data_IF_034143190558
#
_entry.id   IF_034143190558
#
_cell.length_a   1.000
_cell.length_b   1.000
_cell.length_c   1.000
_cell.angle_alpha   90.00
_cell.angle_beta   90.00
_cell.angle_gamma   90.00
#
_symmetry.space_group_name_H-M   'P 1'
#
loop_
_entity.id
_entity.type
_entity.pdbx_description
1 polymer ?
#
# COMPACT_ATOMS: atom_id res chain seq x y z
N UNK A 1 -9.40 -4.23 -5.91
CA UNK A 1 -8.72 -4.89 -6.77
C UNK A 1 -7.82 -5.89 -5.73
N UNK A 2 -8.01 -7.28 -5.54
CA UNK A 2 -7.04 -8.16 -4.09
C UNK A 2 -5.36 -8.06 -4.59
N UNK A 3 -4.69 -7.96 -3.48
CA UNK A 3 -2.90 -7.59 -3.42
C UNK A 3 -3.00 -9.04 -4.10
N UNK A 4 -1.73 -8.43 -5.28
CA UNK A 4 -1.35 -9.67 -5.83
C UNK A 4 0.17 -10.36 -4.66
N UNK A 5 0.11 -9.91 -3.87
CA UNK A 5 0.72 -10.18 -2.75
C UNK A 5 0.20 -12.36 -2.33
N UNK A 6 0.84 -13.33 -2.37
CA UNK A 6 0.70 -14.32 -1.69
C UNK A 6 0.63 -14.05 -0.92
N UNK A 7 -0.65 -14.97 -0.14
CA UNK A 7 -0.50 -15.54 1.48
C UNK A 7 -0.24 -16.57 1.81
N UNK A 8 0.33 -17.02 3.33
CA UNK A 8 0.45 -18.29 3.33
C UNK A 8 -0.29 -18.98 3.19
N UNK A 9 -1.22 -19.37 3.04
CA UNK A 9 -2.23 -20.45 2.41
C UNK A 9 -1.87 -20.73 0.71
N UNK A 10 -1.73 -19.48 -0.03
CA UNK A 10 -1.23 -19.95 -1.20
C UNK A 10 0.43 -20.33 -1.74
N UNK A 11 1.26 -20.15 -0.76
CA UNK A 11 2.84 -20.43 -0.61
C UNK A 11 2.45 -22.05 -0.53
N UNK A 12 2.10 -22.46 0.63
CA UNK A 12 1.54 -23.57 0.83
C UNK A 12 0.85 -24.83 0.53
N UNK A 13 -0.03 -24.32 -0.83
CA UNK A 13 -0.65 -24.66 -2.42
C UNK A 13 0.14 -24.77 -3.14
N UNK A 14 1.42 -23.89 -3.21
CA UNK A 14 2.44 -23.91 -4.57
C UNK A 14 3.93 -24.49 -3.46
N UNK A 15 3.87 -25.01 -2.46
CA UNK A 15 4.62 -25.99 -1.93
C UNK A 15 4.42 -27.25 -1.62
N UNK A 16 3.03 -27.63 -1.86
CA UNK A 16 2.54 -28.87 -2.10
C UNK A 16 2.55 -29.61 -3.46
N UNK A 17 2.65 -28.67 -4.34
CA UNK A 17 2.80 -28.79 -6.18
C UNK A 17 4.37 -28.83 -6.28
N UNK A 18 5.54 -28.73 -5.42
CA UNK A 18 6.30 -28.53 -5.39
C UNK A 18 7.24 -29.89 -6.36
N UNK A 19 7.03 -31.12 -5.75
CA UNK A 19 7.00 -32.27 -6.02
C UNK A 19 6.40 -32.97 -7.21
N UNK A 20 5.40 -32.05 -7.82
CA UNK A 20 4.76 -32.89 -9.12
C UNK A 20 3.20 -32.12 -8.89
N UNK A 21 2.47 -32.80 -10.06
CA UNK A 21 1.24 -32.51 -10.43
C UNK A 21 0.41 -33.56 -9.44
N UNK A 22 -0.33 -32.43 -8.76
CA UNK A 22 -1.80 -32.89 -7.89
C UNK A 22 -3.08 -33.09 -7.95
N UNK A 23 -4.09 -33.78 -7.55
CA UNK A 23 -5.70 -33.56 -7.88
C UNK A 23 -5.67 -32.53 -6.64
N UNK A 24 -6.73 -31.97 -6.83
CA UNK A 24 -7.52 -31.39 -5.93
C UNK A 24 -7.88 -31.56 -4.50
N UNK A 25 -8.70 -33.10 -4.42
CA UNK A 25 -8.87 -33.85 -3.24
C UNK A 25 -7.63 -34.22 -2.54
N UNK A 26 -6.41 -34.71 -3.29
CA UNK A 26 -4.95 -34.83 -2.20
C UNK A 26 -4.58 -33.35 -1.73
N UNK A 27 -4.93 -32.27 -2.49
CA UNK A 27 -4.10 -31.25 -2.35
C UNK A 27 -5.10 -30.74 -0.72
N UNK A 28 -6.40 -30.53 -1.00
CA UNK A 28 -7.34 -30.83 0.31
C UNK A 28 -7.00 -31.06 1.75
N UNK A 29 -6.58 -32.38 1.17
CA UNK A 29 -6.57 -33.75 2.31
C UNK A 29 -4.94 -33.42 2.59
N UNK A 30 -4.30 -33.33 2.11
CA UNK A 30 -2.64 -32.78 2.53
C UNK A 30 -2.95 -31.18 3.23
N UNK A 31 -3.41 -30.42 2.93
CA UNK A 31 -3.33 -28.89 3.62
C UNK A 31 -4.48 -28.70 4.43
N UNK A 32 -5.65 -29.99 5.11
CA UNK A 32 -6.62 -30.12 6.23
C UNK A 32 -7.57 -28.54 5.40
N UNK A 33 -7.92 -28.25 4.37
CA UNK A 33 -8.60 -26.84 3.99
C UNK A 33 -9.94 -27.77 2.80
N UNK A 34 -10.78 -26.67 3.18
CA UNK A 34 -11.88 -27.27 2.39
C UNK A 34 -11.80 -26.84 0.84
N UNK A 35 -12.36 -28.15 0.34
CA UNK A 35 -12.21 -28.19 -1.10
C UNK A 35 -12.87 -27.16 -2.07
N UNK A 36 -13.94 -26.65 -2.10
CA UNK A 36 -14.48 -25.26 -2.86
C UNK A 36 -13.83 -24.13 -2.74
N UNK A 37 -13.22 -23.66 -1.36
CA UNK A 37 -12.49 -22.89 -1.21
C UNK A 37 -10.86 -23.08 -2.03
N UNK A 38 -10.53 -23.94 -2.01
CA UNK A 38 -9.47 -24.54 -2.41
C UNK A 38 -9.08 -24.53 -4.07
N UNK A 39 -10.48 -24.90 -4.63
CA UNK A 39 -10.76 -24.65 -5.48
C UNK A 39 -10.52 -23.07 -6.59
N UNK A 40 -11.71 -22.21 -5.74
CA UNK A 40 -11.60 -20.93 -6.06
C UNK A 40 -9.97 -20.61 -5.77
N UNK A 41 -9.12 -20.96 -4.85
CA UNK A 41 -8.28 -20.43 -4.70
C UNK A 41 -7.02 -20.76 -5.96
N UNK A 42 -7.46 -22.34 -6.36
CA UNK A 42 -6.44 -22.54 -7.45
C UNK A 42 -6.98 -22.02 -8.90
N UNK A 43 -8.26 -21.83 -8.82
CA UNK A 43 -8.44 -20.96 -10.11
C UNK A 43 -7.66 -19.60 -10.09
N UNK A 44 -7.44 -18.66 -8.67
CA UNK A 44 -6.81 -17.24 -9.02
C UNK A 44 -5.39 -17.40 -8.76
N UNK A 45 -4.64 -18.52 -8.19
CA UNK A 45 -3.62 -18.96 -8.78
C UNK A 45 -3.09 -19.24 -10.39
N UNK A 46 -4.12 -20.25 -11.22
CA UNK A 46 -4.05 -20.64 -12.46
C UNK A 46 -4.10 -19.26 -13.21
N UNK A 47 -4.95 -18.06 -12.88
CA UNK A 47 -5.55 -16.76 -13.52
C UNK A 47 -4.01 -16.18 -13.36
N UNK A 48 -3.57 -15.76 -12.18
CA UNK A 48 -2.04 -15.24 -12.05
C UNK A 48 -0.95 -16.00 -13.10
N UNK A 49 -1.31 -16.85 -13.47
CA UNK A 49 -0.11 -18.04 -14.18
C UNK A 49 0.77 -18.73 -13.10
N UNK A 50 0.57 -19.11 -12.09
CA UNK A 50 1.07 -19.58 -10.89
C UNK A 50 1.55 -20.94 -11.14
N UNK A 51 0.19 -21.58 -11.30
CA UNK A 51 -0.47 -23.09 -11.35
C UNK A 51 -1.43 -23.40 -12.83
N UNK A 52 -0.83 -24.42 -13.32
CA UNK A 52 -1.55 -25.20 -14.88
C UNK A 52 -2.52 -26.35 -14.28
N UNK A 53 -3.81 -25.87 -14.89
CA UNK A 53 -4.53 -27.05 -14.64
C UNK A 53 -5.07 -27.62 -15.96
N UNK A 54 -4.40 -29.21 -15.65
CA UNK A 54 -4.68 -30.50 -16.71
C UNK A 54 -5.82 -31.57 -15.94
N UNK A 55 -5.77 -32.32 -17.31
CA UNK A 55 -6.74 -33.50 -16.75
C UNK A 55 -6.80 -34.19 -15.29
N UNK A 56 -5.08 -34.28 -14.65
CA UNK A 56 -4.04 -34.92 -13.84
C UNK A 56 -4.51 -34.33 -12.51
N UNK A 57 -4.66 -32.89 -12.31
CA UNK A 57 -4.84 -31.93 -11.97
C UNK A 57 -4.36 -30.56 -11.93
N UNK A 58 -3.69 -30.29 -10.97
CA UNK A 58 -2.83 -28.72 -11.02
C UNK A 58 -1.33 -29.32 -10.39
N UNK A 59 -0.72 -28.46 -11.50
CA UNK A 59 1.17 -28.25 -11.17
C UNK A 59 1.60 -27.08 -11.41
N UNK A 60 2.56 -26.90 -10.90
CA UNK A 60 3.00 -25.39 -10.71
C UNK A 60 3.66 -25.24 -12.24
N UNK A 61 3.60 -24.00 -12.52
CA UNK A 61 4.35 -23.14 -13.24
C UNK A 61 5.94 -23.10 -13.29
N UNK A 62 6.63 -22.54 -14.50
CA UNK A 62 7.82 -21.93 -14.04
C UNK A 62 8.51 -20.96 -13.35
N UNK A 63 6.75 -20.21 -13.51
CA UNK A 63 6.72 -18.57 -12.87
C UNK A 63 6.08 -18.92 -11.41
N UNK A 64 5.35 -20.04 -11.35
CA UNK A 64 5.09 -20.31 -9.86
C UNK A 64 6.11 -21.37 -8.67
N UNK A 65 7.20 -21.03 -9.47
CA UNK A 65 8.45 -22.09 -9.19
C UNK A 65 9.76 -21.22 -8.74
N UNK A 66 9.82 -20.33 -9.67
CA UNK A 66 10.35 -18.59 -9.26
C UNK A 66 9.88 -18.01 -8.43
N UNK A 67 8.47 -17.84 -8.18
CA UNK A 67 8.22 -16.85 -6.91
C UNK A 67 8.21 -18.22 -5.88
N UNK A 68 7.93 -19.55 -5.81
CA UNK A 68 8.14 -20.27 -4.70
C UNK A 68 9.59 -19.86 -4.17
N UNK A 69 10.72 -20.24 -5.25
CA UNK A 69 12.14 -20.25 -4.19
C UNK A 69 12.40 -18.27 -4.10
N UNK A 70 12.27 -17.79 -4.92
CA UNK A 70 12.03 -16.29 -4.35
C UNK A 70 11.60 -15.83 -2.71
N UNK A 71 10.31 -16.38 -2.55
CA UNK A 71 9.31 -16.32 -1.39
C UNK A 71 10.45 -16.94 -0.11
N UNK A 72 11.37 -16.94 0.69
CA UNK A 72 11.85 -17.86 1.65
C UNK A 72 10.82 -17.87 2.52
N UNK A 73 11.19 -19.55 2.39
CA UNK A 73 10.04 -20.21 3.55
C UNK A 73 9.81 -19.61 4.89
N UNK A 74 10.01 -18.63 5.47
CA UNK A 74 10.27 -17.90 6.59
C UNK A 74 10.20 -16.42 5.90
N UNK A 75 8.64 -16.08 5.78
CA UNK A 75 8.73 -14.98 5.46
C UNK A 75 9.61 -13.68 5.59
N UNK A 76 9.97 -12.55 4.19
CA UNK A 76 10.68 -12.09 4.31
C UNK A 76 11.73 -12.16 6.28
N UNK A 77 12.63 -12.93 5.71
CA UNK A 77 13.62 -13.10 7.20
C UNK A 77 13.93 -11.56 7.55
N UNK A 78 13.13 -10.46 8.20
CA UNK A 78 13.77 -9.30 8.24
C UNK A 78 14.84 -9.07 9.11
N UNK A 79 15.27 -10.45 9.94
CA UNK A 79 16.43 -10.34 10.78
C UNK A 79 17.32 -10.18 9.95
N UNK A 80 17.33 -10.36 8.73
CA UNK A 80 19.07 -10.53 7.95
C UNK A 80 19.38 -9.21 7.60
N UNK A 81 18.66 -8.11 7.84
CA UNK A 81 18.82 -6.41 7.72
C UNK A 81 18.29 -6.06 9.31
N UNK A 82 18.07 -6.93 10.02
CA UNK A 82 17.96 -6.26 11.61
C UNK A 82 19.07 -6.40 11.85
N UNK A 83 20.25 -4.97 12.49
CA UNK A 83 21.27 -5.25 13.60
C UNK A 83 21.01 -6.08 14.72
N UNK A 84 21.73 -6.95 14.77
CA UNK A 84 22.10 -7.46 16.21
C UNK A 84 21.07 -7.09 17.71
N UNK A 85 21.39 -5.93 17.90
CA UNK A 85 21.33 -5.02 19.18
C UNK A 85 20.20 -4.74 19.16
N UNK A 86 19.40 -4.10 17.64
CA UNK A 86 17.32 -3.87 17.43
C UNK A 86 17.14 -5.76 17.73
N UNK A 87 17.62 -6.35 17.29
CA UNK A 87 16.92 -7.93 17.47
C UNK A 87 17.32 -8.22 19.22
N UNK A 88 18.31 -7.70 19.70
CA UNK A 88 18.06 -8.31 20.92
C UNK A 88 16.93 -7.17 21.39
N UNK A 89 16.68 -5.96 21.29
CA UNK A 89 15.84 -5.11 22.30
C UNK A 89 14.44 -6.15 21.93
N UNK A 90 13.88 -6.24 20.14
CA UNK A 90 13.19 -6.59 19.87
C UNK A 90 12.73 -7.99 20.95
N UNK A 91 13.36 -8.86 20.87
CA UNK A 91 13.42 -10.50 21.86
C UNK A 91 13.35 -9.93 23.12
N UNK A 92 13.40 -9.34 23.93
CA UNK A 92 13.26 -8.34 25.41
C UNK A 92 12.24 -7.95 25.51
N UNK A 93 11.53 -7.72 24.57
CA UNK A 93 10.14 -7.06 24.49
C UNK A 93 8.72 -7.89 24.71
N UNK A 94 9.11 -9.47 25.15
CA UNK A 94 7.53 -10.01 24.92
C UNK A 94 6.54 -10.00 23.52
N UNK A 95 7.07 -10.17 22.65
CA UNK A 95 6.57 -9.01 21.48
C UNK A 95 5.91 -11.08 20.90
N UNK A 96 4.19 -10.81 20.40
CA UNK A 96 4.27 -12.04 19.67
C UNK A 96 4.80 -12.07 18.10
N UNK A 97 4.88 -13.05 17.75
CA UNK A 97 5.57 -13.23 16.47
C UNK A 97 5.58 -12.28 14.89
N UNK A 98 4.11 -11.84 15.08
CA UNK A 98 3.27 -11.50 13.81
C UNK A 98 3.41 -9.41 14.41
N UNK A 99 3.48 -9.24 15.95
CA UNK A 99 3.56 -8.06 16.29
C UNK A 99 5.49 -7.40 16.25
N UNK A 100 6.25 -8.49 16.23
CA UNK A 100 7.42 -8.08 15.98
C UNK A 100 8.14 -8.22 14.32
N UNK A 101 7.41 -8.75 13.78
CA UNK A 101 7.52 -8.50 12.34
C UNK A 101 6.89 -6.91 11.68
N UNK A 102 5.96 -6.43 12.78
CA UNK A 102 5.42 -5.33 12.11
C UNK A 102 6.35 -4.11 12.35
N UNK A 103 7.01 -4.08 13.71
CA UNK A 103 8.04 -2.98 14.17
C UNK A 103 9.39 -3.96 13.71
N UNK A 104 9.92 -4.62 12.63
CA UNK A 104 10.79 -4.98 11.95
C UNK A 104 10.70 -4.50 10.47
N UNK A 105 9.40 -4.38 9.97
CA UNK A 105 8.97 -4.02 8.95
C UNK A 105 9.10 -2.07 8.84
N UNK A 106 8.60 -1.57 9.86
CA UNK A 106 8.51 -0.15 10.48
C UNK A 106 10.39 0.18 10.43
N UNK A 107 11.06 -0.47 11.32
CA UNK A 107 12.16 -0.58 11.41
C UNK A 107 13.21 -0.18 9.87
N UNK A 108 13.08 -1.24 9.36
CA UNK A 108 14.11 -1.85 7.79
C UNK A 108 13.27 -0.57 6.87
N UNK A 109 12.14 0.12 6.99
CA UNK A 109 11.80 1.56 6.60
C UNK A 109 12.82 2.88 7.00
N UNK A 110 12.52 2.89 7.99
CA UNK A 110 13.30 3.90 8.38
C UNK A 110 14.88 3.60 8.41
N UNK A 111 15.43 2.21 8.16
CA UNK A 111 16.91 2.27 8.11
C UNK A 111 16.98 2.41 6.75
N UNK A 112 16.04 2.24 6.14
CA UNK A 112 16.50 2.49 4.60
C UNK A 112 16.36 4.02 4.46
N UNK A 113 16.21 4.69 4.39
CA UNK A 113 14.92 5.92 4.26
C UNK A 113 16.17 6.68 5.17
N UNK A 114 16.37 6.10 6.29
CA UNK A 114 17.19 7.32 7.14
C UNK A 114 16.28 8.28 7.93
N UNK A 115 14.77 8.74 7.74
CA UNK A 115 13.96 9.99 8.48
C UNK A 115 12.83 9.46 7.48
N UNK A 116 11.53 9.25 8.57
CA UNK A 116 10.87 9.67 8.00
C UNK A 116 9.57 10.02 9.18
N UNK A 117 8.57 9.84 8.60
CA UNK A 117 7.30 10.96 9.74
C UNK A 117 6.39 9.60 9.97
N UNK A 118 5.85 9.64 10.87
CA UNK A 118 4.82 8.20 11.27
C UNK A 118 3.91 7.97 9.85
N UNK A 119 3.20 8.54 9.17
CA UNK A 119 2.18 8.75 8.20
C UNK A 119 2.87 7.53 7.52
N UNK A 120 4.23 8.45 7.18
CA UNK A 120 5.33 7.20 6.09
C UNK A 120 5.72 5.89 6.30
N UNK A 121 6.05 5.75 7.53
CA UNK A 121 5.85 4.79 8.05
C UNK A 121 4.59 3.49 8.02
N UNK A 122 3.53 4.16 8.27
CA UNK A 122 2.34 3.71 8.07
C UNK A 122 2.21 3.13 7.15
N UNK A 123 2.28 3.71 5.92
CA UNK A 123 1.41 3.58 4.73
C UNK A 123 2.39 2.63 3.85
N UNK A 124 4.01 2.52 4.60
CA UNK A 124 4.84 1.29 3.76
C UNK A 124 4.80 0.09 4.62
N UNK A 125 4.44 0.32 5.94
CA UNK A 125 4.53 -1.23 6.64
C UNK A 125 3.84 -1.68 7.10
N UNK A 126 2.61 -1.02 7.34
CA UNK A 126 0.91 -1.32 7.54
C UNK A 126 0.42 -2.38 6.42
N UNK A 127 0.27 -1.97 5.44
CA UNK A 127 -0.31 -2.35 4.08
C UNK A 127 0.19 -4.17 4.01
N UNK A 128 1.68 -3.92 4.42
CA UNK A 128 2.56 -5.51 4.66
C UNK A 128 2.11 -6.05 5.33
N UNK A 129 2.14 -5.56 6.52
CA UNK A 129 2.40 -6.56 8.17
C UNK A 129 1.24 -6.03 8.85
N UNK A 130 -0.20 -5.92 9.22
CA UNK A 130 -1.16 -5.02 9.59
C UNK A 130 -1.90 -5.94 11.03
N UNK A 131 -1.03 -7.28 11.67
CA UNK A 131 -1.32 -7.56 12.78
C UNK A 131 -2.82 -7.74 13.40
N UNK A 132 -3.47 -8.29 12.59
CA UNK A 132 -4.89 -8.24 12.77
C UNK A 132 -5.49 -6.88 13.71
N UNK A 133 -5.22 -5.61 13.10
CA UNK A 133 -5.50 -4.38 13.63
C UNK A 133 -6.26 -3.93 12.51
N UNK A 134 -7.60 -3.15 12.91
CA UNK A 134 -8.74 -2.76 11.85
C UNK A 134 -8.13 -1.23 10.83
N UNK A 135 -7.36 -0.76 11.81
CA UNK A 135 -6.87 0.18 11.09
C UNK A 135 -5.29 0.85 11.47
N UNK A 136 -4.89 1.56 10.37
CA UNK A 136 -3.40 1.60 10.25
C UNK A 136 -2.88 2.65 11.45
N UNK A 137 -4.15 3.69 11.95
CA UNK A 137 -3.23 4.59 13.24
C UNK A 137 -3.87 3.24 14.56
N UNK A 138 -4.61 2.73 14.91
CA UNK A 138 -4.69 1.35 15.67
C UNK A 138 -3.33 0.78 15.47
N UNK A 139 -2.98 0.49 14.22
CA UNK A 139 -1.38 -0.50 14.89
C UNK A 139 -0.51 0.37 14.78
N UNK A 140 -0.51 1.49 14.72
CA UNK A 140 0.86 2.57 14.78
C UNK A 140 0.91 2.66 16.25
N UNK A 141 -0.40 2.75 16.69
CA UNK A 141 -0.49 3.15 18.21
C UNK A 141 -0.56 1.99 19.22
N UNK A 142 -0.82 1.39 18.80
CA UNK A 142 -1.18 0.29 19.72
C UNK A 142 0.16 -1.30 19.70
N UNK A 143 0.83 -1.05 18.80
CA UNK A 143 1.92 -1.93 18.09
C UNK A 143 2.99 -1.19 17.79
N UNK A 144 3.02 -0.69 16.82
CA UNK A 144 4.38 -0.42 16.46
C UNK A 144 5.43 1.31 17.31
N UNK A 145 4.58 1.61 17.39
CA UNK A 145 5.11 2.97 18.18
C UNK A 145 6.06 3.27 19.51
N UNK A 146 5.41 2.07 19.94
CA UNK A 146 6.23 2.24 21.55
C UNK A 146 7.18 1.59 21.04
N UNK A 147 7.35 0.49 20.64
CA UNK A 147 8.35 -0.69 20.24
C UNK A 147 9.35 -0.54 19.21
N UNK A 148 9.13 0.70 18.29
CA UNK A 148 10.28 1.65 17.71
C UNK A 148 11.51 2.45 18.33
N UNK A 149 10.10 3.38 19.51
CA UNK A 149 10.60 4.16 19.72
C UNK A 149 12.11 3.38 20.65
N UNK A 150 11.83 2.47 21.18
CA UNK A 150 12.27 2.04 22.45
C UNK A 150 13.65 1.27 21.57
N UNK A 151 13.58 0.78 20.56
CA UNK A 151 14.81 0.43 20.08
C UNK A 151 16.19 1.55 19.88
N UNK A 152 17.13 0.58 20.14
CA UNK A 152 18.50 1.11 19.99
C UNK A 152 18.77 2.05 18.64
N UNK A 153 19.11 3.28 18.73
CA UNK A 153 19.52 3.76 17.09
C UNK A 153 18.39 4.76 16.65
N UNK A 154 17.18 4.18 16.88
CA UNK A 154 15.99 5.20 16.45
C UNK A 154 15.74 6.50 17.32
N UNK A 155 15.20 7.33 16.89
CA UNK A 155 15.21 8.59 17.84
C UNK A 155 13.91 8.89 17.13
N UNK A 156 12.37 9.99 18.38
CA UNK A 156 11.46 10.71 17.85
C UNK A 156 11.84 11.99 17.71
N UNK A 157 11.72 13.03 16.98
CA UNK A 157 11.97 14.07 17.00
C UNK A 157 10.38 14.35 16.61
N UNK A 158 9.72 15.65 17.38
CA UNK A 158 8.62 16.24 17.16
C UNK A 158 8.69 17.47 17.00
N UNK A 159 8.40 17.96 15.67
CA UNK A 159 8.16 19.34 14.77
C UNK A 159 6.79 19.56 15.13
N UNK A 160 6.41 20.81 15.87
CA UNK A 160 5.11 21.22 15.59
C UNK A 160 4.18 21.13 14.73
N UNK A 161 5.12 21.72 13.60
CA UNK A 161 4.69 22.28 12.10
C UNK A 161 4.64 20.57 11.37
N UNK A 162 5.44 19.77 11.30
CA UNK A 162 5.35 18.50 10.91
C UNK A 162 4.61 17.03 11.29
N UNK A 163 4.67 17.35 12.91
CA UNK A 163 4.05 15.83 13.47
C UNK A 163 5.30 15.20 13.74
N UNK A 164 5.16 13.97 13.85
CA UNK A 164 5.88 13.01 14.77
C UNK A 164 7.12 11.93 13.32
N UNK A 165 8.14 12.45 13.77
CA UNK A 165 9.51 12.55 12.80
C UNK A 165 10.21 11.34 13.25
N UNK A 166 10.73 10.51 12.86
CA UNK A 166 11.44 9.49 13.16
C UNK A 166 12.74 9.57 12.42
N UNK A 167 13.87 9.54 13.36
CA UNK A 167 14.88 9.09 12.25
C UNK A 167 15.92 7.58 13.08
N UNK A 168 16.78 7.26 11.77
CA UNK A 168 17.23 6.14 12.04
C UNK A 168 19.09 7.02 12.59
N UNK A 169 19.43 6.75 13.31
CA UNK A 169 21.03 7.23 14.01
C UNK A 169 22.20 6.89 13.18
N UNK A 170 21.81 5.66 12.10
CA UNK A 170 22.59 4.91 11.68
C UNK A 170 22.86 5.64 10.34
N UNK A 171 24.24 4.81 9.39
CA UNK A 171 24.06 4.80 8.59
C UNK A 171 22.76 4.24 7.38
N UNK A 172 22.03 5.62 6.83
CA UNK A 172 21.07 4.72 5.93
C UNK A 172 21.17 4.11 4.78
N UNK A 173 20.45 3.17 4.86
CA UNK A 173 21.08 2.09 3.31
C UNK A 173 21.05 3.25 1.99
N UNK A 174 20.38 4.18 1.73
CA UNK A 174 20.45 5.40 0.61
C UNK A 174 21.26 6.53 1.57
N UNK A 175 22.50 6.64 0.53
CA UNK A 175 23.05 8.02 1.23
C UNK A 175 22.65 9.74 0.95
N UNK A 176 22.07 9.46 -0.55
CA UNK A 176 21.10 10.40 -0.47
C UNK A 176 19.77 10.20 -1.07
N UNK A 177 18.46 10.53 -0.65
CA UNK A 177 17.73 10.35 -1.50
C UNK A 177 17.40 10.72 -3.15
N UNK A 178 18.57 11.44 -3.35
CA UNK A 178 18.50 11.52 -4.88
C UNK A 178 19.36 10.54 -5.49
N UNK A 179 20.51 9.74 -4.84
CA UNK A 179 20.90 8.21 -4.93
C UNK A 179 20.37 7.56 -5.91
N UNK A 180 19.15 7.03 -5.42
CA UNK A 180 18.15 5.68 -5.48
C UNK A 180 18.34 4.85 -6.53
N UNK A 181 18.22 3.65 -6.47
CA UNK A 181 18.22 2.46 -7.24
C UNK A 181 17.60 2.47 -8.73
N UNK A 182 16.71 3.52 -8.81
CA UNK A 182 15.49 4.24 -9.69
C UNK A 182 13.99 3.98 -9.10
N UNK A 183 14.06 3.59 -8.04
CA UNK A 183 12.80 3.63 -7.20
C UNK A 183 12.74 5.58 -6.61
N UNK A 184 12.04 5.84 -7.07
CA UNK A 184 11.72 7.64 -7.27
C UNK A 184 10.91 7.64 -5.15
N UNK A 185 12.36 8.54 -4.58
CA UNK A 185 11.83 8.90 -3.49
C UNK A 185 11.12 9.99 -3.70
N UNK A 186 10.20 9.57 -2.77
CA UNK A 186 9.06 11.38 -2.34
C UNK A 186 10.09 12.21 -1.99
N UNK A 187 9.66 13.24 -2.56
CA UNK A 187 9.95 14.76 -1.96
C UNK A 187 10.04 15.01 -0.42
N UNK A 188 10.39 15.06 0.10
CA UNK A 188 10.41 15.74 1.75
C UNK A 188 9.44 16.56 1.62
N UNK A 189 8.22 16.54 2.75
CA UNK A 189 7.32 16.98 2.69
C UNK A 189 7.63 18.65 2.95
N UNK A 190 7.22 19.05 2.12
CA UNK A 190 6.63 20.40 2.16
C UNK A 190 5.54 20.54 2.92
N UNK A 191 5.53 21.73 4.00
CA UNK A 191 4.91 21.83 5.55
C UNK A 191 3.31 21.83 4.94
N UNK A 192 3.02 21.28 3.75
CA UNK A 192 1.27 21.73 3.11
C UNK A 192 1.63 19.81 2.18
N UNK A 193 2.02 19.44 2.32
CA UNK A 193 2.12 17.69 1.32
C UNK A 193 2.40 17.23 2.02
N UNK A 194 2.70 16.56 3.31
CA UNK A 194 2.39 15.32 4.47
C UNK A 194 1.45 14.57 4.49
N UNK A 195 0.71 14.69 3.00
CA UNK A 195 -0.22 13.07 2.86
C UNK A 195 0.49 12.54 1.50
N UNK A 196 1.61 11.43 1.47
CA UNK A 196 1.86 10.99 0.91
C UNK A 196 1.21 10.48 -0.51
N UNK A 197 0.05 10.36 -0.36
CA UNK A 197 -0.71 9.66 -1.19
C UNK A 197 -2.45 9.81 -1.02
N UNK A 198 -2.87 9.50 -1.97
CA UNK A 198 -4.85 10.31 -2.77
C UNK A 198 -5.16 9.23 -1.50
N UNK A 199 -4.83 8.26 -1.63
CA UNK A 199 -5.71 7.06 -0.09
C UNK A 199 -5.24 7.80 0.98
N UNK A 200 -4.11 8.58 1.68
CA UNK A 200 -4.20 8.76 2.72
C UNK A 200 -5.01 9.52 3.02
N UNK A 201 -5.38 10.58 2.07
CA UNK A 201 -5.77 11.97 2.31
C UNK A 201 -6.99 11.63 2.65
N UNK A 202 -8.13 10.48 2.18
CA UNK A 202 -9.39 10.23 2.41
C UNK A 202 -9.57 9.14 3.05
N UNK A 203 -8.87 8.55 4.04
CA UNK A 203 -8.47 7.61 5.39
C UNK A 203 -8.30 8.76 6.42
N UNK A 204 -7.76 10.05 6.10
CA UNK A 204 -7.50 11.11 7.24
C UNK A 204 -8.90 11.95 7.37
N UNK A 205 -9.96 11.92 6.59
CA UNK A 205 -10.94 12.74 6.15
C UNK A 205 -12.36 12.31 7.15
N UNK A 206 -12.11 10.79 7.65
CA UNK A 206 -13.35 10.08 8.15
C UNK A 206 -14.22 9.97 7.06
N UNK A 207 -14.58 10.35 6.31
CA UNK A 207 -15.67 9.89 5.36
C UNK A 207 -16.37 8.46 5.43
N UNK A 208 -17.77 8.31 5.44
CA UNK A 208 -18.80 7.44 5.41
C UNK A 208 -18.11 6.40 4.60
N UNK A 209 -18.25 5.27 4.82
CA UNK A 209 -17.63 4.53 3.46
C UNK A 209 -18.25 3.58 2.14
N UNK A 210 -19.25 4.20 1.86
CA UNK A 210 -20.18 5.06 0.88
C UNK A 210 -18.72 6.00 0.00
N UNK A 211 -19.25 7.46 0.67
CA UNK A 211 -18.05 8.55 0.10
C UNK A 211 -17.18 8.33 0.00
N UNK A 212 -16.39 7.56 0.85
CA UNK A 212 -14.70 7.23 0.56
C UNK A 212 -15.13 6.45 -0.91
N UNK A 213 -15.79 5.48 -0.61
CA UNK A 213 -15.73 4.82 -2.29
C UNK A 213 -16.09 5.61 -3.57
N UNK A 214 -17.50 6.12 -3.76
CA UNK A 214 -17.39 7.68 -4.84
C UNK A 214 -16.14 8.13 -4.78
N UNK A 215 -15.67 9.07 -4.00
CA UNK A 215 -14.20 9.61 -4.10
C UNK A 215 -13.04 8.69 -4.99
N UNK A 216 -12.77 7.91 -4.46
CA UNK A 216 -11.98 6.96 -5.11
C UNK A 216 -12.06 6.42 -6.59
N UNK A 217 -13.29 6.63 -7.01
CA UNK A 217 -13.94 5.87 -8.23
C UNK A 217 -14.20 7.18 -8.94
N UNK A 218 -14.01 8.56 -8.45
CA UNK A 218 -14.05 9.93 -8.83
C UNK A 218 -12.43 10.18 -9.29
N UNK A 219 -11.89 10.22 -8.13
CA UNK A 219 -10.37 10.10 -8.14
C UNK A 219 -10.01 9.11 -9.51
N UNK A 220 -10.28 8.20 -9.62
CA UNK A 220 -9.60 7.51 -10.47
C UNK A 220 -10.28 7.78 -12.13
N UNK A 221 -10.77 8.31 -12.04
CA UNK A 221 -11.19 9.13 -13.55
C UNK A 221 -10.46 10.37 -13.80
N UNK A 222 -10.68 11.42 -12.48
CA UNK A 222 -10.02 12.42 -12.24
C UNK A 222 -8.60 12.54 -13.16
N UNK A 223 -8.29 11.50 -12.47
CA UNK A 223 -6.17 10.79 -12.72
C UNK A 223 -6.00 10.39 -14.06
N UNK A 224 -7.06 9.72 -14.80
CA UNK A 224 -7.04 9.07 -16.28
C UNK A 224 -7.25 10.42 -17.10
N UNK A 225 -8.32 11.87 -16.67
CA UNK A 225 -8.55 12.29 -17.70
C UNK A 225 -7.36 13.63 -17.09
N UNK A 226 -7.21 13.66 -16.31
CA UNK A 226 -6.34 15.14 -15.60
C UNK A 226 -7.21 16.29 -15.47
N UNK A 227 -8.62 16.43 -16.17
CA UNK A 227 -9.66 17.26 -15.59
C UNK A 227 -10.91 16.57 -15.90
N UNK A 228 -11.52 17.16 -14.93
CA UNK A 228 -13.23 16.65 -15.25
C UNK A 228 -13.98 17.69 -14.05
N UNK A 229 -15.28 18.09 -14.73
CA UNK A 229 -16.39 18.34 -13.88
C UNK A 229 -16.81 17.64 -12.81
N UNK A 230 -17.58 18.33 -12.30
CA UNK A 230 -18.13 17.07 -10.67
C UNK A 230 -18.96 16.23 -11.39
N UNK A 231 -19.76 16.73 -12.71
CA UNK A 231 -21.01 15.87 -13.26
C UNK A 231 -20.36 14.99 -13.65
N UNK A 232 -19.33 15.33 -14.56
CA UNK A 232 -18.81 14.03 -15.37
C UNK A 232 -17.86 13.29 -14.62
N UNK A 233 -17.59 13.12 -13.15
CA UNK A 233 -17.13 12.35 -12.23
C UNK A 233 -17.83 11.45 -11.40
N UNK A 234 -19.27 12.41 -11.45
CA UNK A 234 -20.60 11.21 -10.85
C UNK A 234 -21.04 10.55 -12.08
N UNK A 235 -21.22 11.06 -13.21
CA UNK A 235 -21.84 10.23 -14.42
C UNK A 235 -20.66 9.27 -14.71
N UNK A 236 -19.70 9.42 -15.19
CA UNK A 236 -18.73 8.23 -14.98
C UNK A 236 -18.79 6.86 -13.58
N UNK A 237 -18.92 7.02 -12.40
CA UNK A 237 -19.25 6.10 -11.26
C UNK A 237 -20.73 5.92 -11.78
N UNK A 238 -22.13 6.25 -12.06
CA UNK A 238 -22.92 5.87 -12.39
C UNK A 238 -22.80 4.75 -13.39
N UNK A 239 -22.37 5.04 -14.69
CA UNK A 239 -21.86 4.25 -15.57
C UNK A 239 -21.52 3.08 -15.39
N UNK A 240 -20.35 2.96 -13.88
CA UNK A 240 -19.72 1.72 -14.02
C UNK A 240 -20.15 1.04 -12.87
N UNK A 241 -21.23 1.76 -11.68
CA UNK A 241 -21.59 1.32 -11.14
C UNK A 241 -23.06 1.02 -10.72
N UNK A 242 -24.04 0.33 -10.95
CA UNK A 242 -25.21 0.44 -10.45
C UNK A 242 -26.07 0.73 -9.63
N UNK A 243 -25.64 1.82 -9.05
CA UNK A 243 -26.16 1.82 -7.46
C UNK A 243 -27.64 2.97 -7.52
N UNK A 244 -28.33 2.50 -6.75
CA UNK A 244 -29.61 3.12 -6.98
C UNK A 244 -29.53 4.87 -5.82
N UNK A 245 -28.88 5.76 -6.20
CA UNK A 245 -28.35 6.75 -5.02
C UNK A 245 -29.10 7.76 -5.99
N UNK A 246 -30.09 8.57 -5.58
CA UNK A 246 -30.82 9.80 -5.81
C UNK A 246 -29.89 10.91 -5.75
N UNK A 247 -29.12 11.52 -6.86
CA UNK A 247 -28.35 12.39 -6.75
C UNK A 247 -29.26 13.49 -6.50
N UNK A 248 -27.91 14.29 -5.32
CA UNK A 248 -28.63 15.20 -4.63
C UNK A 248 -27.82 16.91 -4.53
N UNK A 249 -27.93 17.52 -5.07
CA UNK A 249 -26.96 18.76 -4.66
C UNK A 249 -25.84 18.91 -4.05
N UNK A 250 -26.43 18.46 -3.06
CA UNK A 250 -25.17 18.14 -1.79
C UNK A 250 -24.00 17.43 -1.75
N UNK A 251 -24.54 16.41 -2.67
CA UNK A 251 -23.50 15.35 -3.12
C UNK A 251 -22.32 15.95 -3.85
N UNK A 252 -22.08 16.68 -4.74
CA UNK A 252 -21.69 17.46 -5.76
C UNK A 252 -20.50 18.28 -4.89
N UNK A 253 -21.07 19.00 -3.93
CA UNK A 253 -20.19 19.87 -2.94
C UNK A 253 -19.38 19.17 -1.91
N UNK A 254 -19.85 18.34 -1.46
CA UNK A 254 -19.45 17.22 -0.41
C UNK A 254 -17.71 16.53 -1.28
N UNK A 255 -18.63 15.58 -2.23
CA UNK A 255 -17.27 15.08 -3.45
C UNK A 255 -16.55 16.20 -3.63
N UNK A 256 -16.46 17.36 -4.47
CA UNK A 256 -15.90 18.45 -4.87
C UNK A 256 -14.83 18.55 -3.24
N UNK A 257 -15.70 18.88 -2.24
CA UNK A 257 -14.53 19.55 -1.08
C UNK A 257 -13.57 18.35 -0.75
N UNK A 258 -13.88 17.00 -0.84
CA UNK A 258 -13.22 16.20 -0.20
C UNK A 258 -12.18 15.40 -1.45
N UNK A 259 -12.55 15.89 -2.45
CA UNK A 259 -11.41 15.65 -3.84
C UNK A 259 -10.47 16.67 -4.05
N UNK A 260 -10.39 18.11 -3.07
CA UNK A 260 -9.62 19.40 -3.26
C UNK A 260 -8.68 19.07 -1.79
N UNK A 261 -8.89 17.97 -0.97
CA UNK A 261 -8.12 17.18 -0.31
C UNK A 261 -7.10 17.05 -0.75
N UNK A 262 -7.25 16.27 -1.62
CA UNK A 262 -6.27 15.20 -2.33
C UNK A 262 -5.45 15.88 -2.62
N UNK A 263 -3.64 15.83 -2.59
CA UNK A 263 -2.79 16.37 -3.09
C UNK A 263 -3.25 16.08 -4.95
N UNK A 264 -2.61 17.43 -4.99
CA UNK A 264 -2.48 17.04 -6.92
C UNK A 264 -3.79 18.17 -7.08
N UNK A 265 -4.86 17.41 -6.52
CA UNK A 265 -5.99 18.51 -6.94
C UNK A 265 -6.30 19.53 -6.75
N UNK A 266 -6.57 20.42 -8.03
CA UNK A 266 -7.31 21.97 -7.49
C UNK A 266 -8.34 22.12 -8.47
N UNK A 267 -9.08 23.14 -8.05
CA UNK A 267 -9.87 23.79 -9.05
C UNK A 267 -9.29 24.89 -10.34
N UNK A 268 -10.19 24.73 -11.12
CA UNK A 268 -9.44 25.34 -12.47
C UNK A 268 -10.05 26.19 -13.04
N UNK A 269 -10.44 27.67 -12.58
CA UNK A 269 -10.92 28.24 -13.81
C UNK A 269 -12.43 28.48 -12.56
N UNK A 270 -13.02 30.00 -12.58
CA UNK A 270 -14.62 30.03 -12.12
C UNK A 270 -14.58 30.44 -14.21
N UNK A 271 -15.30 29.60 -14.85
CA UNK A 271 -15.85 30.15 -15.90
C UNK A 271 -16.42 30.74 -16.09
N UNK A 272 -16.36 32.07 -16.86
CA UNK A 272 -17.19 33.16 -16.93
C UNK A 272 -18.23 33.05 -17.41
N UNK A 273 -19.17 32.58 -16.46
CA UNK A 273 -20.77 32.41 -16.08
C UNK A 273 -21.01 31.82 -14.91
N UNK A 274 -22.34 32.40 -14.27
CA UNK A 274 -22.74 32.15 -12.82
C UNK A 274 -23.10 30.84 -12.51
N UNK A 275 -23.42 29.77 -14.00
CA UNK A 275 -23.92 28.58 -13.86
C UNK A 275 -22.53 27.76 -13.92
N UNK A 276 -21.32 27.99 -14.84
CA UNK A 276 -20.61 27.23 -15.10
C UNK A 276 -19.84 26.17 -13.95
N UNK A 277 -19.96 25.12 -13.77
CA UNK A 277 -19.53 23.65 -13.38
C UNK A 277 -17.98 24.02 -12.96
N UNK A 278 -17.59 23.86 -11.15
CA UNK A 278 -16.35 23.86 -11.27
C UNK A 278 -15.51 22.47 -11.68
N UNK A 279 -14.48 22.95 -12.46
CA UNK A 279 -13.85 21.92 -12.88
C UNK A 279 -12.35 21.54 -12.12
N UNK A 280 -12.19 20.40 -11.48
CA UNK A 280 -11.30 20.07 -11.13
C UNK A 280 -10.15 19.23 -11.92
N UNK A 281 -8.98 19.75 -11.47
CA UNK A 281 -7.54 19.24 -12.45
C UNK A 281 -6.89 18.37 -11.52
N UNK A 282 -6.38 17.30 -11.41
CA UNK A 282 -5.34 16.48 -11.43
C UNK A 282 -4.21 16.76 -11.64
N UNK A 283 -3.00 17.74 -11.08
CA UNK A 283 -1.67 17.03 -11.97
C UNK A 283 -0.99 16.34 -10.45
N UNK A 284 -0.52 15.17 -10.82
CA UNK A 284 0.57 14.56 -10.38
C UNK A 284 1.63 15.24 -9.90
N UNK A 285 2.08 15.34 -9.21
CA UNK A 285 3.48 15.85 -8.65
C UNK A 285 4.51 15.48 -9.72
N UNK A 286 4.98 16.63 -10.06
CA UNK A 286 5.91 16.16 -11.20
C UNK A 286 6.93 15.31 -10.98
N UNK A 287 6.52 13.90 -11.89
CA UNK A 287 7.54 13.21 -11.73
C UNK A 287 8.91 13.67 -12.30
N UNK A 288 10.13 13.73 -12.09
CA UNK A 288 11.36 14.44 -12.17
C UNK A 288 11.63 13.48 -13.36
N UNK A 289 11.33 13.78 -14.09
CA UNK A 289 12.26 13.20 -15.39
C UNK A 289 13.01 13.94 -15.96
N UNK A 290 14.19 13.72 -14.79
CA UNK A 290 15.32 14.45 -15.57
C UNK A 290 16.83 13.57 -15.50
N UNK A 291 15.63 12.21 -15.58
CA UNK A 291 16.82 11.19 -15.85
C UNK A 291 17.57 11.00 -17.18
N UNK A 292 16.84 11.29 -18.54
CA UNK A 292 17.17 11.56 -19.92
C UNK A 292 18.04 12.48 -21.07
N UNK A 293 18.98 13.39 -19.76
CA UNK A 293 19.27 14.15 -20.29
C UNK A 293 21.15 13.99 -20.18
N UNK A 294 21.43 12.95 -19.38
CA UNK A 294 23.23 12.22 -19.40
C UNK A 294 23.14 11.63 -20.31
N UNK A 295 23.45 11.69 -21.57
CA UNK A 295 24.13 11.06 -22.94
C UNK A 295 23.89 11.93 -23.81
N UNK A 296 24.83 12.56 -23.84
CA UNK A 296 25.55 13.79 -25.41
C UNK A 296 26.84 14.31 -24.70
N UNK A 297 27.77 13.82 -24.65
CA UNK A 297 28.89 14.56 -24.10
C UNK A 297 30.17 13.68 -24.79
#
# INVERSE_FOLDING_TARGET
MASNTLDGRDRAVLEALRDGTSDIERLASTLEANRDALEERLSRLADNGLVNRGDDGYALTDNGRRVLEATPVDGRDYRIDTPDEVERALESRDLRPDEASAVRAAFSFLRYWGEATAAEVIDAAYSEVPVGYESAERWWSGCVRDHLEALPTVTQSGDEDLGEQWRYEGTPAIDSPEDGDGRDVPDPPSVRHSIGSARHALESLEPSPAERATARAAFVVLAERGRATVDDLLEAIEDGHSTEHESSDGSVEALSSLLLEIPGVSRVGETEGADAAPVLRYEPAPEDIESDRRDSS
#
